data_IF_191059404040
#
_entry.id   IF_191059404040
#
_cell.length_a   1.000
_cell.length_b   1.000
_cell.length_c   1.000
_cell.angle_alpha   90.00
_cell.angle_beta   90.00
_cell.angle_gamma   90.00
#
_symmetry.space_group_name_H-M   'P 1'
#
loop_
_entity.id
_entity.type
_entity.pdbx_description
1 polymer ?
#
# COMPACT_ATOMS: atom_id res chain seq x y z
N UNK A 1 -8.30 9.95 27.90
CA UNK A 1 -7.61 10.65 26.50
C UNK A 1 -8.44 11.04 25.97
N UNK A 2 -8.78 12.34 25.35
CA UNK A 2 -9.68 12.42 24.08
C UNK A 2 -9.27 12.60 22.81
N UNK A 3 -7.98 12.68 22.95
CA UNK A 3 -7.12 12.55 21.34
C UNK A 3 -6.72 11.39 21.35
N UNK A 4 -6.38 11.12 19.51
CA UNK A 4 -5.76 9.62 18.86
C UNK A 4 -5.40 10.63 18.00
N UNK A 5 -3.96 9.67 17.64
CA UNK A 5 -3.37 10.51 16.65
C UNK A 5 -2.70 8.63 15.95
N UNK A 6 -2.66 8.62 14.53
CA UNK A 6 -2.23 7.26 13.93
C UNK A 6 -1.55 8.04 12.75
N UNK A 7 -0.99 6.98 12.44
CA UNK A 7 0.45 7.44 11.53
C UNK A 7 -0.17 6.54 10.12
N UNK A 8 -0.23 7.29 8.81
CA UNK A 8 -0.83 6.77 7.81
C UNK A 8 -0.18 6.84 6.95
N UNK A 9 -0.39 6.78 5.03
CA UNK A 9 0.60 7.25 4.31
C UNK A 9 -0.46 7.99 2.78
N UNK A 10 -0.33 8.85 2.18
CA UNK A 10 -0.56 9.04 1.07
C UNK A 10 0.14 8.90 0.32
N UNK A 11 -0.21 9.05 -1.22
CA UNK A 11 0.33 8.45 -2.55
C UNK A 11 0.77 9.74 -3.66
N UNK A 12 1.66 9.52 -4.10
CA UNK A 12 2.25 10.31 -4.97
C UNK A 12 3.38 10.24 -5.97
N UNK A 13 2.49 9.47 -7.21
CA UNK A 13 3.41 8.65 -7.77
C UNK A 13 4.36 7.61 -6.86
N UNK A 14 5.74 7.27 -7.15
CA UNK A 14 6.75 6.64 -6.12
C UNK A 14 6.73 6.55 -5.14
N UNK A 15 6.11 7.76 -4.35
CA UNK A 15 6.76 8.54 -2.92
C UNK A 15 5.02 8.65 -1.95
N UNK A 16 5.39 7.79 -0.97
CA UNK A 16 4.51 7.98 -0.06
C UNK A 16 4.82 8.34 1.40
N UNK A 17 4.67 10.07 0.99
CA UNK A 17 4.48 11.05 2.36
C UNK A 17 3.28 10.78 3.49
N UNK A 18 4.01 11.10 4.54
CA UNK A 18 3.51 11.24 6.10
C UNK A 18 1.95 11.61 6.42
N UNK A 19 0.91 10.89 6.87
CA UNK A 19 -0.35 11.39 6.79
C UNK A 19 -0.46 11.11 8.33
N UNK A 20 -0.95 11.87 9.10
CA UNK A 20 -1.79 11.81 10.38
C UNK A 20 -3.07 11.92 10.61
N UNK A 21 -3.88 11.16 10.99
CA UNK A 21 -4.89 11.06 11.43
C UNK A 21 -4.99 10.88 12.63
N UNK A 22 -5.63 12.33 13.38
CA UNK A 22 -5.99 12.82 14.46
C UNK A 22 -7.41 12.97 14.63
N UNK A 23 -8.23 12.33 16.14
CA UNK A 23 -9.52 12.06 16.38
C UNK A 23 -9.44 12.51 17.30
N UNK A 24 -10.27 13.67 18.01
CA UNK A 24 -10.77 14.34 19.00
C UNK A 24 -12.44 13.81 19.28
N UNK A 25 -12.71 13.79 20.76
CA UNK A 25 -13.51 12.94 21.10
C UNK A 25 -14.36 14.27 21.97
N UNK A 26 -15.12 15.16 21.70
CA UNK A 26 -15.51 16.30 22.78
C UNK A 26 -16.68 15.95 22.53
N UNK A 27 -17.15 16.30 23.95
CA UNK A 27 -19.00 16.74 24.79
C UNK A 27 -20.00 17.80 23.45
N UNK A 28 -21.23 17.20 23.23
CA UNK A 28 -21.88 17.94 22.00
C UNK A 28 -22.51 17.06 21.72
N UNK A 29 -23.93 17.18 20.44
CA UNK A 29 -24.35 15.91 19.84
C UNK A 29 -23.87 15.45 19.23
N UNK A 30 -23.75 14.24 19.01
CA UNK A 30 -23.66 13.48 18.06
C UNK A 30 -23.20 13.31 16.59
N UNK A 31 -22.42 13.36 16.31
CA UNK A 31 -22.05 13.66 14.73
C UNK A 31 -20.16 13.25 14.62
N UNK A 32 -19.84 12.88 13.53
CA UNK A 32 -18.45 12.96 12.85
C UNK A 32 -18.36 14.12 11.64
N UNK A 33 -17.06 15.08 11.90
CA UNK A 33 -16.54 15.73 10.98
C UNK A 33 -15.47 15.51 10.42
N UNK A 34 -15.27 15.25 9.33
CA UNK A 34 -14.12 15.34 8.81
C UNK A 34 -13.10 15.99 8.14
N UNK A 35 -11.62 16.32 8.26
CA UNK A 35 -11.26 17.53 7.55
C UNK A 35 -10.09 16.87 6.70
N UNK A 36 -10.21 17.24 5.81
CA UNK A 36 -8.81 17.21 4.82
C UNK A 36 -8.98 15.87 3.82
N UNK A 37 -10.31 15.88 3.51
CA UNK A 37 -10.90 14.78 2.25
C UNK A 37 -11.83 15.44 1.49
N UNK A 38 -11.69 14.89 -0.04
CA UNK A 38 -13.16 15.50 -0.38
C UNK A 38 -13.88 15.19 -0.04
N UNK A 39 -15.21 16.00 -0.52
CA UNK A 39 -16.53 16.08 0.13
C UNK A 39 -17.29 14.21 -0.10
N UNK A 40 -17.09 13.83 -1.29
CA UNK A 40 -17.52 12.61 -1.57
C UNK A 40 -17.20 11.74 -0.95
N UNK A 41 -15.91 11.66 -0.76
CA UNK A 41 -15.04 11.19 0.05
C UNK A 41 -14.93 10.98 1.59
N UNK A 42 -15.56 11.89 2.35
CA UNK A 42 -15.58 12.15 3.64
C UNK A 42 -17.65 11.61 3.97
N UNK A 43 -18.26 11.54 3.06
CA UNK A 43 -19.97 11.27 3.27
C UNK A 43 -19.27 9.28 3.29
N UNK A 44 -18.77 8.99 2.04
CA UNK A 44 -18.64 7.37 2.17
C UNK A 44 -17.87 6.62 3.06
N UNK A 45 -16.81 7.31 3.80
CA UNK A 45 -15.57 7.39 4.53
C UNK A 45 -16.83 6.71 6.40
N UNK A 46 -17.61 8.23 6.27
CA UNK A 46 -17.91 8.11 7.62
C UNK A 46 -19.30 7.00 7.44
N UNK A 47 -19.82 7.19 6.79
CA UNK A 47 -20.74 5.22 6.61
C UNK A 47 -20.17 4.29 6.71
N UNK A 48 -18.73 3.88 6.08
CA UNK A 48 -18.38 2.73 6.13
C UNK A 48 -17.50 2.49 7.36
N UNK A 49 -17.05 3.64 7.72
CA UNK A 49 -16.07 3.35 9.02
C UNK A 49 -17.13 2.70 10.46
N UNK A 50 -18.39 3.85 10.31
CA UNK A 50 -19.09 3.55 11.55
C UNK A 50 -19.82 2.46 11.31
N UNK A 51 -20.55 2.43 9.95
CA UNK A 51 -21.57 0.37 9.71
C UNK A 51 -20.46 -0.68 10.19
N UNK A 52 -18.94 -0.37 9.55
CA UNK A 52 -17.47 -1.25 10.11
C UNK A 52 -17.61 -1.83 11.42
N UNK A 53 -17.60 -0.24 12.35
CA UNK A 53 -16.98 -0.51 13.92
C UNK A 53 -18.57 -1.58 14.65
N UNK A 54 -19.68 -0.86 14.60
CA UNK A 54 -20.76 -1.25 15.29
C UNK A 54 -21.55 -2.34 14.52
N UNK A 55 -21.08 -3.17 13.19
CA UNK A 55 -21.36 -4.38 12.83
C UNK A 55 -20.07 -5.86 13.52
N UNK A 56 -19.09 -4.88 14.12
CA UNK A 56 -18.09 -5.77 14.74
C UNK A 56 -18.06 -5.50 16.10
N UNK A 57 -19.04 -4.92 17.02
CA UNK A 57 -19.52 -5.38 18.18
C UNK A 57 -18.78 -4.16 19.17
N UNK A 58 -18.09 -3.23 17.91
CA UNK A 58 -17.60 -2.02 18.62
C UNK A 58 -18.58 -1.08 19.19
N UNK A 59 -18.31 -0.31 20.11
CA UNK A 59 -19.25 1.30 20.25
C UNK A 59 -18.39 2.27 19.83
N UNK A 60 -19.41 2.99 18.94
CA UNK A 60 -19.44 4.07 18.25
C UNK A 60 -19.57 5.23 19.15
N UNK A 61 -18.69 6.49 19.55
CA UNK A 61 -19.45 7.05 20.30
C UNK A 61 -20.32 8.36 20.24
N UNK A 62 -21.38 7.68 20.52
CA UNK A 62 -22.67 9.02 20.85
C UNK A 62 -22.38 10.67 21.28
N UNK A 63 -20.85 11.05 20.44
CA UNK A 63 -20.54 12.52 21.00
C UNK A 63 -19.93 12.87 19.70
N UNK A 64 -19.81 14.47 19.96
CA UNK A 64 -19.09 15.09 18.36
C UNK A 64 -17.68 14.41 18.52
N UNK A 65 -17.48 13.96 16.93
CA UNK A 65 -15.87 13.60 16.76
C UNK A 65 -15.58 14.31 15.76
N UNK A 66 -14.21 14.76 15.55
CA UNK A 66 -13.34 15.25 14.59
C UNK A 66 -12.14 14.47 13.93
N UNK A 67 -12.19 14.52 13.02
CA UNK A 67 -11.08 13.87 12.74
C UNK A 67 -10.22 14.41 11.61
N UNK A 68 -9.19 15.02 11.86
CA UNK A 68 -8.23 16.04 11.05
C UNK A 68 -7.46 14.56 9.98
N UNK A 69 -7.06 15.00 8.89
CA UNK A 69 -6.01 14.42 8.27
C UNK A 69 -5.04 15.33 7.66
N UNK A 70 -3.75 15.35 8.30
CA UNK A 70 -2.85 15.95 8.34
C UNK A 70 -1.46 15.83 7.19
N UNK A 71 -0.98 16.41 6.82
CA UNK A 71 -0.71 17.65 6.20
C UNK A 71 -1.73 18.23 5.36
N UNK A 72 -2.48 19.26 5.22
CA UNK A 72 -3.69 19.40 4.52
C UNK A 72 -3.12 19.56 2.95
N UNK A 73 -2.23 19.80 2.82
CA UNK A 73 -1.66 20.13 1.01
C UNK A 73 -1.38 18.72 0.32
N UNK A 74 -1.40 17.58 0.79
CA UNK A 74 -1.50 16.23 0.40
C UNK A 74 -3.10 16.02 -0.47
N UNK A 75 -2.67 15.51 -1.66
CA UNK A 75 -3.71 14.61 -2.50
C UNK A 75 -4.13 13.55 -1.56
N UNK A 76 -5.46 13.63 -1.00
CA UNK A 76 -6.14 12.43 -0.21
C UNK A 76 -6.71 12.35 -0.84
N UNK A 77 -7.38 10.90 -1.19
CA UNK A 77 -8.42 10.24 -2.15
C UNK A 77 -8.52 8.86 -1.41
N UNK A 78 -10.10 8.59 -1.68
CA UNK A 78 -10.59 6.38 -1.66
C UNK A 78 -10.11 6.27 -0.04
N UNK A 79 -10.78 5.24 -0.06
CA UNK A 79 -10.85 4.58 1.31
C UNK A 79 -9.71 3.98 2.09
N UNK A 80 -8.34 4.03 1.74
CA UNK A 80 -7.12 3.98 2.41
C UNK A 80 -7.13 4.69 4.09
N UNK A 81 -7.52 5.22 4.17
CA UNK A 81 -7.66 6.07 5.64
C UNK A 81 -8.81 5.13 6.02
N UNK A 82 -9.94 4.27 5.98
CA UNK A 82 -10.57 3.91 6.46
C UNK A 82 -10.26 3.15 7.96
N UNK A 83 -9.30 2.33 7.67
CA UNK A 83 -8.92 1.59 8.70
C UNK A 83 -8.53 2.63 9.78
N UNK A 84 -6.92 3.40 9.49
CA UNK A 84 -6.59 4.61 10.64
C UNK A 84 -7.19 5.23 11.05
N UNK A 85 -8.55 5.62 10.33
CA UNK A 85 -9.74 6.70 11.16
C UNK A 85 -10.60 5.89 12.04
N UNK A 86 -10.91 4.41 11.85
CA UNK A 86 -11.38 3.41 12.45
C UNK A 86 -11.16 3.18 13.90
N UNK A 87 -9.66 2.86 13.86
CA UNK A 87 -8.33 2.95 15.11
C UNK A 87 -8.33 3.92 15.99
N UNK A 88 -7.94 5.03 15.81
CA UNK A 88 -8.24 6.27 15.92
C UNK A 88 -9.53 6.69 16.76
N UNK A 89 -10.39 6.19 16.16
CA UNK A 89 -12.15 6.73 16.96
C UNK A 89 -12.20 5.45 18.14
N UNK A 90 -11.25 4.50 18.08
CA UNK A 90 -11.76 3.41 18.85
C UNK A 90 -10.90 3.81 19.96
N UNK A 91 -9.28 4.31 19.66
CA UNK A 91 -8.04 4.61 20.67
C UNK A 91 -8.82 5.83 21.21
N UNK A 92 -9.63 6.88 20.98
CA UNK A 92 -9.76 8.10 21.24
C UNK A 92 -11.36 7.92 22.21
N UNK A 93 -11.53 6.79 22.30
CA UNK A 93 -12.62 6.45 22.71
C UNK A 93 -12.62 5.40 24.32
N UNK A 94 -11.13 4.98 23.87
CA UNK A 94 -10.28 4.20 24.77
C UNK A 94 -10.72 2.71 24.95
N UNK A 95 -11.12 2.95 24.13
CA UNK A 95 -11.69 0.83 23.50
C UNK A 95 -10.42 0.04 22.96
N UNK A 96 -9.49 0.86 22.80
CA UNK A 96 -7.73 0.48 22.20
C UNK A 96 -6.42 1.42 23.11
N UNK A 97 -5.67 0.54 23.30
CA UNK A 97 -4.41 1.02 24.10
C UNK A 97 -3.53 1.96 22.87
N UNK A 98 -3.14 3.41 23.48
CA UNK A 98 -2.48 4.30 22.65
C UNK A 98 -1.30 4.06 22.48
N UNK A 99 -0.33 2.95 23.33
CA UNK A 99 0.80 2.82 22.65
C UNK A 99 1.36 1.98 22.06
N UNK A 100 0.48 0.89 21.69
CA UNK A 100 1.31 0.03 20.54
C UNK A 100 1.02 0.66 19.18
N UNK A 101 -0.38 1.37 19.00
CA UNK A 101 -0.11 2.63 17.77
C UNK A 101 1.03 3.11 17.46
N UNK A 102 1.57 3.51 18.42
CA UNK A 102 3.21 4.60 17.70
C UNK A 102 4.01 3.87 17.11
N UNK A 103 3.90 2.62 16.96
CA UNK A 103 5.05 1.60 16.84
C UNK A 103 4.64 1.90 15.00
N UNK A 104 3.42 1.98 14.49
CA UNK A 104 2.75 1.19 13.43
C UNK A 104 2.47 2.04 12.71
N UNK A 105 2.08 2.21 11.40
CA UNK A 105 1.39 3.08 10.12
C UNK A 105 0.22 1.88 9.90
N UNK A 106 -0.62 2.47 9.65
CA UNK A 106 -2.52 1.79 9.14
C UNK A 106 -2.73 2.68 7.38
N UNK A 107 -2.47 1.30 6.58
CA UNK A 107 -3.44 1.68 5.59
C UNK A 107 -4.84 0.80 5.25
N UNK A 108 -5.80 0.92 4.80
CA UNK A 108 -6.79 -0.13 4.43
C UNK A 108 -8.30 1.08 4.41
N UNK A 109 -8.45 0.41 3.26
CA UNK A 109 -10.17 0.45 2.97
C UNK A 109 -11.07 -0.48 3.74
N UNK A 110 -11.76 -0.39 4.90
CA UNK A 110 -12.73 -1.37 5.20
C UNK A 110 -14.22 -1.53 4.33
N UNK A 111 -14.87 -2.45 4.10
CA UNK A 111 -15.87 -2.99 3.91
C UNK A 111 -17.11 -2.51 4.91
N UNK A 112 -18.18 -2.21 4.83
CA UNK A 112 -19.30 -2.30 6.13
C UNK A 112 -19.25 -3.41 6.76
N UNK A 113 -18.74 -4.67 6.83
CA UNK A 113 -18.84 -5.76 7.62
C UNK A 113 -17.36 -5.48 8.35
N UNK A 114 -16.59 -4.58 8.23
CA UNK A 114 -15.10 -4.96 8.75
C UNK A 114 -14.19 -5.73 7.75
N UNK A 115 -14.33 -6.05 6.81
CA UNK A 115 -13.44 -6.50 5.95
C UNK A 115 -12.12 -5.58 5.25
N UNK A 116 -11.35 -6.03 5.77
CA UNK A 116 -10.24 -4.91 4.70
C UNK A 116 -9.66 -5.64 3.38
N UNK A 117 -9.93 -4.32 2.72
CA UNK A 117 -9.41 -4.62 1.31
C UNK A 117 -8.41 -4.00 0.87
N UNK A 118 -7.28 -4.27 -0.58
CA UNK A 118 -6.27 -3.46 -1.03
C UNK A 118 -6.24 -2.13 -1.55
N UNK A 119 -5.46 -1.94 -1.30
CA UNK A 119 -5.21 -0.31 -1.45
C UNK A 119 -3.85 -0.12 -2.69
N UNK A 120 -3.76 1.11 -3.35
CA UNK A 120 -2.47 0.92 -4.15
C UNK A 120 -1.20 1.82 -2.98
N UNK A 121 -0.55 1.39 -4.08
CA UNK A 121 1.21 2.40 -3.35
C UNK A 121 1.32 1.77 -2.08
N UNK A 122 1.23 0.04 -2.32
CA UNK A 122 1.80 -0.35 -0.90
C UNK A 122 3.06 -0.30 -0.39
N UNK A 123 3.49 -0.91 -1.73
CA UNK A 123 5.00 -0.73 -2.06
C UNK A 123 6.21 0.67 -1.33
N UNK A 124 5.62 1.42 -1.84
CA UNK A 124 6.49 2.92 -1.36
C UNK A 124 6.21 3.25 -0.12
N UNK A 125 4.51 2.38 0.12
CA UNK A 125 4.21 2.62 1.82
C UNK A 125 4.79 2.31 2.86
N UNK A 126 5.44 0.60 2.36
CA UNK A 126 6.05 0.03 3.28
C UNK A 126 7.33 0.30 3.42
N UNK A 127 7.82 0.89 2.13
CA UNK A 127 9.48 1.36 1.86
C UNK A 127 9.43 2.72 3.47
N UNK A 128 8.56 3.72 2.66
CA UNK A 128 8.21 4.78 3.48
C UNK A 128 8.00 4.26 5.36
N UNK A 129 7.37 3.34 5.79
CA UNK A 129 7.24 3.42 6.97
C UNK A 129 8.34 2.76 7.67
N UNK A 130 9.22 1.66 6.66
CA UNK A 130 10.06 1.07 7.25
C UNK A 130 11.28 2.56 7.59
N UNK A 131 11.40 3.38 6.65
CA UNK A 131 12.44 4.34 6.64
C UNK A 131 12.38 5.73 7.67
N UNK A 132 11.15 5.51 8.40
CA UNK A 132 10.34 6.21 9.34
C UNK A 132 10.53 5.07 11.00
N UNK A 133 11.16 3.66 10.75
CA UNK A 133 11.38 2.93 11.80
C UNK A 133 10.21 2.53 12.19
N UNK A 134 9.02 2.35 11.37
CA UNK A 134 7.71 1.65 11.75
C UNK A 134 7.08 1.01 11.10
N UNK A 135 6.49 -0.39 11.47
CA UNK A 135 5.86 -1.48 11.01
C UNK A 135 4.74 -0.89 9.98
N UNK A 136 4.48 -1.52 9.12
CA UNK A 136 3.26 -1.26 7.95
C UNK A 136 1.93 -2.26 8.55
N UNK A 137 0.77 -1.87 8.35
CA UNK A 137 -0.41 -2.90 8.77
C UNK A 137 -1.18 -2.12 7.93
N UNK A 138 -1.55 -3.53 6.75
CA UNK A 138 -2.32 -3.46 5.74
C UNK A 138 -3.35 -4.51 6.02
N UNK A 139 -3.90 -4.84 4.26
CA UNK A 139 -4.40 -6.14 3.96
C UNK A 139 -3.84 -7.08 3.38
N UNK A 140 -4.18 -8.46 3.79
CA UNK A 140 -3.55 -9.43 3.09
C UNK A 140 -3.34 -9.72 1.80
N UNK A 141 -4.20 -8.62 0.88
CA UNK A 141 -4.67 -8.79 -0.67
C UNK A 141 -3.39 -8.09 -0.92
N UNK A 142 -2.74 -7.47 0.09
CA UNK A 142 -1.37 -6.31 -0.97
C UNK A 142 -0.01 -7.31 -0.24
N UNK A 143 -0.42 -8.30 0.74
CA UNK A 143 1.18 -9.14 1.12
C UNK A 143 1.68 -9.68 -0.15
N UNK A 144 0.99 -9.45 -1.38
CA UNK A 144 2.37 -10.15 -2.26
C UNK A 144 3.26 -8.92 -3.06
N UNK A 145 2.95 -7.82 -2.85
CA UNK A 145 3.76 -6.63 -3.22
C UNK A 145 4.61 -6.14 -1.78
N UNK A 146 4.28 -6.06 -0.67
CA UNK A 146 4.94 -5.67 0.35
C UNK A 146 5.75 -6.65 1.21
N UNK A 147 5.51 -8.16 0.30
CA UNK A 147 6.57 -9.23 0.65
C UNK A 147 7.79 -8.90 -0.30
N UNK A 148 7.92 -8.03 -0.96
CA UNK A 148 8.48 -8.32 -1.85
C UNK A 148 10.12 -7.46 -1.16
N UNK A 149 9.29 -6.62 -0.40
CA UNK A 149 9.98 -5.71 0.36
C UNK A 149 10.99 -6.31 1.55
N UNK A 150 11.79 -6.92 1.78
CA UNK A 150 12.56 -7.47 2.95
C UNK A 150 13.07 -6.89 3.98
N UNK A 151 12.70 -5.47 3.94
CA UNK A 151 13.34 -4.41 5.25
C UNK A 151 12.19 -4.13 5.85
N UNK A 152 10.78 -4.09 5.06
CA UNK A 152 9.33 -3.20 5.82
C UNK A 152 9.32 -4.50 7.23
N UNK A 153 8.98 -5.68 7.18
CA UNK A 153 8.72 -6.50 7.78
C UNK A 153 7.16 -6.42 8.10
N UNK A 154 6.30 -6.00 6.71
CA UNK A 154 5.10 -5.72 7.19
C UNK A 154 4.03 -6.68 7.38
N UNK A 155 3.11 -6.22 8.25
CA UNK A 155 2.25 -6.89 8.88
C UNK A 155 0.74 -7.11 8.12
N UNK A 156 -0.31 -7.75 7.90
CA UNK A 156 -1.00 -8.22 7.43
C UNK A 156 -1.97 -8.40 7.90
N UNK A 157 -3.50 -8.04 7.86
CA UNK A 157 -4.87 -8.25 8.17
C UNK A 157 -6.01 -8.77 6.61
N UNK A 158 -6.91 -9.30 7.23
CA UNK A 158 -7.93 -9.52 6.31
C UNK A 158 -9.24 -9.05 7.11
N UNK A 159 -9.33 -8.61 8.15
CA UNK A 159 -10.19 -8.41 9.09
C UNK A 159 -10.26 -6.88 10.22
N UNK A 160 -10.59 -6.18 10.70
CA UNK A 160 -10.62 -4.76 11.47
C UNK A 160 -10.29 -5.61 12.76
N UNK A 161 -11.05 -6.66 12.85
CA UNK A 161 -10.72 -7.61 14.03
C UNK A 161 -9.65 -7.97 14.44
N UNK A 162 -8.90 -8.17 13.81
CA UNK A 162 -7.61 -9.16 13.56
C UNK A 162 -6.63 -8.24 13.91
N UNK A 163 -6.49 -7.00 13.24
CA UNK A 163 -5.74 -5.75 13.80
C UNK A 163 -5.97 -5.51 15.11
N UNK A 164 -7.47 -4.85 15.49
CA UNK A 164 -7.85 -5.12 17.41
C UNK A 164 -7.25 -5.63 18.14
N UNK A 165 -7.25 -6.93 17.77
CA UNK A 165 -6.96 -8.18 18.50
C UNK A 165 -4.94 -8.32 18.88
N UNK A 166 -4.61 -8.00 18.01
CA UNK A 166 -2.92 -7.66 17.81
C UNK A 166 -2.82 -6.77 18.52
N UNK A 167 -3.68 -5.48 18.57
CA UNK A 167 -3.09 -3.95 19.03
C UNK A 167 -3.31 -4.46 20.85
N UNK A 168 -4.14 -5.18 21.00
CA UNK A 168 -4.56 -5.81 22.64
C UNK A 168 -3.84 -6.73 23.11
N UNK A 169 -2.63 -7.47 22.39
CA UNK A 169 -2.51 -8.48 22.72
C UNK A 169 -2.47 -9.88 22.77
N UNK A 170 -3.82 -10.02 22.07
CA UNK A 170 -4.68 -11.12 22.10
C UNK A 170 -4.26 -11.94 21.08
N UNK A 171 -3.36 -11.59 20.17
CA UNK A 171 -3.06 -12.52 19.08
C UNK A 171 -1.89 -11.76 17.45
N UNK A 172 -1.70 -12.32 16.55
CA UNK A 172 -0.87 -12.10 15.85
C UNK A 172 -0.82 -11.53 14.76
N UNK A 173 -0.33 -10.70 13.98
CA UNK A 173 -0.35 -10.57 12.67
C UNK A 173 0.59 -11.63 11.74
N UNK A 174 0.21 -12.13 10.66
CA UNK A 174 0.79 -12.18 9.78
C UNK A 174 1.81 -11.51 9.29
N UNK A 175 3.08 -11.90 9.55
CA UNK A 175 4.33 -10.84 8.46
C UNK A 175 4.28 -11.42 6.76
N UNK A 176 4.00 -9.80 6.13
CA UNK A 176 3.95 -10.26 4.73
C UNK A 176 5.41 -10.77 4.25
N UNK A 177 5.09 -12.48 3.75
CA UNK A 177 6.22 -12.85 3.17
C UNK A 177 6.42 -12.93 1.07
N UNK A 178 7.54 -12.69 1.02
CA UNK A 178 8.28 -13.00 -0.25
C UNK A 178 7.25 -13.71 -1.20
N UNK A 179 6.23 -13.79 -2.43
CA UNK A 179 6.16 -14.67 -2.50
C UNK A 179 6.88 -15.59 -3.45
N UNK A 180 6.65 -16.65 -3.55
CA UNK A 180 7.42 -17.94 -4.84
C UNK A 180 7.81 -17.12 -5.79
N UNK A 181 9.27 -16.90 -6.65
CA UNK A 181 9.86 -16.43 -7.70
C UNK A 181 8.31 -16.77 -8.83
N UNK A 182 7.54 -16.52 -9.25
CA UNK A 182 7.10 -17.21 -10.48
C UNK A 182 7.63 -18.12 -11.38
N UNK A 183 7.83 -19.11 -12.36
CA UNK A 183 8.97 -19.19 -12.95
C UNK A 183 8.88 -18.37 -14.46
N UNK A 184 9.23 -17.39 -14.29
CA UNK A 184 9.30 -16.69 -15.80
C UNK A 184 9.63 -17.15 -17.39
N UNK A 185 8.08 -17.91 -17.91
CA UNK A 185 8.37 -17.98 -19.21
C UNK A 185 9.60 -17.41 -19.96
N UNK A 186 9.83 -16.20 -19.82
CA UNK A 186 10.86 -15.77 -20.84
C UNK A 186 11.91 -15.68 -20.28
N UNK A 187 12.79 -16.16 -18.71
CA UNK A 187 13.99 -16.97 -18.89
C UNK A 187 14.69 -17.44 -19.31
N UNK A 188 14.04 -18.11 -20.49
CA UNK A 188 14.42 -19.28 -21.26
C UNK A 188 14.74 -18.87 -22.60
N UNK A 189 14.12 -17.57 -23.06
CA UNK A 189 13.93 -16.75 -24.68
C UNK A 189 15.02 -16.33 -25.14
N UNK A 190 16.11 -17.05 -26.07
CA UNK A 190 17.06 -17.06 -26.22
C UNK A 190 17.01 -16.24 -27.53
N UNK A 191 18.03 -15.46 -27.90
CA UNK A 191 18.51 -14.41 -29.52
C UNK A 191 18.90 -15.52 -30.33
N UNK A 192 19.46 -16.75 -30.17
CA UNK A 192 19.27 -17.90 -31.19
C UNK A 192 17.87 -18.59 -31.64
N UNK A 193 16.62 -18.36 -31.21
CA UNK A 193 15.79 -18.64 -31.70
C UNK A 193 15.41 -17.84 -33.15
N UNK A 194 15.85 -16.15 -32.89
CA UNK A 194 15.94 -15.39 -33.75
C UNK A 194 15.99 -15.89 -35.38
N UNK A 195 15.30 -16.10 -36.36
CA UNK A 195 16.21 -16.45 -37.79
C UNK A 195 16.56 -15.08 -38.55
N UNK A 196 17.77 -15.13 -38.63
CA UNK A 196 18.28 -13.73 -39.34
C UNK A 196 18.62 -13.05 -38.49
N UNK A 197 18.45 -11.60 -38.95
CA UNK A 197 18.05 -10.41 -38.14
C UNK A 197 19.73 -9.90 -37.65
N UNK A 198 21.01 -10.08 -37.92
CA UNK A 198 22.05 -9.95 -36.80
C UNK A 198 22.39 -8.86 -36.57
N UNK A 199 22.16 -7.96 -37.31
CA UNK A 199 21.75 -6.47 -37.56
C UNK A 199 21.12 -5.87 -36.15
N UNK A 200 20.26 -6.38 -35.92
CA UNK A 200 19.10 -6.33 -34.86
C UNK A 200 19.72 -6.92 -33.63
N UNK A 201 20.14 -8.30 -33.98
CA UNK A 201 20.75 -8.85 -32.59
C UNK A 201 21.93 -8.49 -32.10
N UNK A 202 22.89 -7.76 -32.55
CA UNK A 202 23.84 -6.59 -32.70
C UNK A 202 23.29 -5.80 -31.92
N UNK A 203 22.33 -4.90 -32.32
CA UNK A 203 22.13 -3.94 -31.62
C UNK A 203 21.35 -4.09 -30.17
N UNK A 204 20.97 -4.92 -30.05
CA UNK A 204 20.22 -5.37 -28.84
C UNK A 204 21.39 -5.72 -27.68
N UNK A 205 22.22 -6.15 -28.43
CA UNK A 205 23.93 -7.02 -27.69
C UNK A 205 24.11 -5.22 -26.99
N UNK A 206 24.23 -4.84 -27.75
CA UNK A 206 24.84 -3.25 -27.51
C UNK A 206 24.30 -2.77 -26.30
N UNK A 207 22.75 -2.33 -26.32
CA UNK A 207 21.98 -1.56 -26.26
C UNK A 207 22.01 -1.89 -24.62
N UNK A 208 21.73 -3.70 -24.08
CA UNK A 208 21.98 -4.18 -23.01
C UNK A 208 23.24 -4.03 -22.56
N UNK A 209 24.43 -4.11 -23.01
CA UNK A 209 25.85 -4.42 -22.69
C UNK A 209 25.82 -2.51 -21.90
N UNK A 210 25.47 -1.80 -22.72
CA UNK A 210 25.66 -0.05 -22.76
C UNK A 210 24.85 0.74 -21.84
N UNK A 211 23.59 -0.09 -21.68
CA UNK A 211 22.55 0.49 -20.88
C UNK A 211 21.70 2.06 -21.75
N UNK A 212 21.95 1.40 -23.24
CA UNK A 212 21.17 2.29 -23.85
C UNK A 212 19.49 2.27 -24.26
N UNK A 213 19.00 3.56 -24.58
CA UNK A 213 17.72 3.24 -24.99
C UNK A 213 17.47 3.00 -26.22
N UNK A 214 16.51 1.68 -26.50
CA UNK A 214 16.32 1.10 -27.81
C UNK A 214 14.75 1.25 -28.81
N UNK A 215 14.81 1.52 -29.99
CA UNK A 215 13.66 2.05 -30.43
C UNK A 215 13.74 0.75 -31.24
N UNK A 216 12.61 0.21 -31.61
CA UNK A 216 12.63 -1.49 -32.93
C UNK A 216 11.58 -0.31 -33.60
N UNK A 217 11.49 0.00 -34.92
CA UNK A 217 10.78 0.92 -35.84
C UNK A 217 10.43 -0.48 -37.21
N UNK A 218 9.50 -0.61 -37.76
CA UNK A 218 9.50 -1.55 -39.20
C UNK A 218 7.98 -1.99 -39.04
N UNK A 219 7.60 -2.42 -40.30
CA UNK A 219 6.25 -3.28 -40.60
C UNK A 219 5.78 -4.18 -39.81
N UNK A 220 4.46 -4.68 -39.64
CA UNK A 220 3.88 -5.56 -38.52
C UNK A 220 4.65 -6.71 -39.66
N UNK A 221 4.65 -7.98 -38.46
CA UNK A 221 5.05 -9.06 -38.68
C UNK A 221 6.78 -9.36 -38.19
N UNK A 222 7.74 -8.34 -38.32
CA UNK A 222 8.89 -8.39 -38.93
C UNK A 222 9.95 -8.44 -37.75
N UNK A 223 9.13 -9.40 -36.62
CA UNK A 223 9.88 -9.86 -35.09
C UNK A 223 10.33 -8.82 -34.26
N UNK A 224 9.65 -7.74 -34.18
CA UNK A 224 9.80 -6.72 -32.93
C UNK A 224 9.99 -6.97 -32.00
N UNK A 225 8.44 -7.53 -31.54
CA UNK A 225 8.31 -8.14 -30.21
C UNK A 225 9.24 -9.64 -29.70
N UNK A 226 9.88 -10.18 -30.93
CA UNK A 226 10.09 -11.48 -30.65
C UNK A 226 11.82 -10.79 -30.02
N UNK A 227 12.42 -9.09 -30.74
CA UNK A 227 13.49 -9.22 -30.62
C UNK A 227 13.48 -8.26 -28.99
N UNK A 228 12.37 -7.31 -28.48
CA UNK A 228 12.21 -6.88 -27.79
C UNK A 228 11.70 -8.26 -26.16
N UNK A 229 11.21 -9.10 -26.46
CA UNK A 229 11.13 -9.77 -24.95
C UNK A 229 12.50 -10.82 -25.06
N UNK A 230 13.39 -10.66 -25.86
CA UNK A 230 14.56 -11.25 -25.24
C UNK A 230 15.73 -10.53 -24.54
N UNK A 231 15.18 -9.29 -24.90
CA UNK A 231 16.35 -8.31 -24.26
C UNK A 231 16.57 -8.00 -23.05
N UNK A 232 15.45 -8.15 -21.91
CA UNK A 232 15.69 -9.11 -20.34
C UNK A 232 16.11 -9.86 -20.35
N UNK A 233 16.73 -11.33 -20.91
CA UNK A 233 17.30 -12.21 -20.80
C UNK A 233 18.74 -11.59 -21.02
N UNK A 234 19.28 -10.54 -21.98
CA UNK A 234 20.20 -9.97 -21.74
C UNK A 234 20.97 -9.03 -20.85
N UNK A 235 20.23 -8.43 -20.16
CA UNK A 235 20.30 -7.55 -19.31
C UNK A 235 20.34 -8.26 -17.97
N UNK A 236 21.52 -7.42 -17.38
CA UNK A 236 21.99 -7.82 -15.96
C UNK A 236 20.63 -8.16 -14.46
N UNK A 237 20.61 -9.17 -13.88
CA UNK A 237 19.43 -8.94 -12.77
C UNK A 237 19.64 -7.69 -12.60
N UNK A 238 17.79 -7.40 -12.11
CA UNK A 238 17.67 -6.13 -11.53
C UNK A 238 18.44 -6.09 -9.93
N UNK A 239 19.31 -4.98 -9.58
CA UNK A 239 18.89 -4.96 -7.93
C UNK A 239 17.88 -4.68 -7.38
N UNK A 240 17.81 -4.24 -6.13
CA UNK A 240 16.51 -4.32 -5.11
C UNK A 240 16.37 -3.27 -5.24
N UNK A 241 17.27 -1.91 -5.27
CA UNK A 241 16.33 -0.68 -5.74
C UNK A 241 15.74 -0.83 -7.14
N UNK A 242 16.70 -1.18 -7.88
CA UNK A 242 15.79 -0.98 -9.53
C UNK A 242 14.37 -1.76 -9.65
N UNK A 243 14.45 -2.74 -8.71
CA UNK A 243 13.29 -3.72 -8.96
C UNK A 243 11.95 -3.09 -8.34
N UNK A 244 12.63 -2.23 -7.38
CA UNK A 244 11.38 -1.53 -6.83
C UNK A 244 10.99 -0.43 -7.63
N UNK A 245 11.69 0.49 -8.34
CA UNK A 245 11.24 1.23 -9.29
C UNK A 245 10.74 0.81 -10.28
N UNK A 246 10.81 -0.70 -10.67
CA UNK A 246 9.72 -1.08 -12.10
C UNK A 246 8.75 -1.29 -11.46
N UNK A 247 8.18 -1.91 -10.20
CA UNK A 247 6.95 -1.98 -9.44
C UNK A 247 6.18 -0.88 -8.96
N UNK A 248 6.94 0.72 -8.95
CA UNK A 248 5.82 1.25 -8.54
C UNK A 248 5.08 2.09 -9.31
#
# INVERSE_FOLDING_TARGET
>A
MSLAVIYSRAIIGVQAPSVTVEVHISNGLPGLTLVGLPETTVKEARDRVRSALINNGFTFPARRITVNLAPADLPKEGGRYDLPIALAILAASEQLPLAPLARYEFLGELALSGALRAVRGAIPAALAAADAGRQLVLSTDNAAEVGLIAQSQSHTAQHLLEVCAFLLGQGELPVAVTPPAADNPHENADLRDIIGQEQAKRALEIAAAGGHNLLLIGPPGTGKTMLASRLTGLLPPLTEPEALESLA
#
